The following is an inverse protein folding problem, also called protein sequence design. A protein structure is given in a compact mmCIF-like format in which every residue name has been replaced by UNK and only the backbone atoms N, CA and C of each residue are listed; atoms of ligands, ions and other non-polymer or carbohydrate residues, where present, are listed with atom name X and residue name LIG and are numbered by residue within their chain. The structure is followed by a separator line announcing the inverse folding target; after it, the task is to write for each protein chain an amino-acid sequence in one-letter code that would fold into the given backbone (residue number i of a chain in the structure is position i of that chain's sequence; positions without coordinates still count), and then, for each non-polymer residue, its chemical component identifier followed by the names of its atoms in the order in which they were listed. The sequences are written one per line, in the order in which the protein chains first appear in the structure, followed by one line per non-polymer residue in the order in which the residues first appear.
data_IF_089270803855
#
_entry.id   IF_089270803855
#
_cell.length_a   1.000
_cell.length_b   1.000
_cell.length_c   1.000
_cell.angle_alpha   90.00
_cell.angle_beta   90.00
_cell.angle_gamma   90.00
#
_symmetry.space_group_name_H-M   'P 1'
#
loop_
_entity.id
_entity.type
_entity.pdbx_description
1 polymer ?
#
# COMPACT_ATOMS: atom_id res chain seq x y z
N UNK A 1 -33.52 -3.85 3.07
CA UNK A 1 -32.95 -2.83 1.90
C UNK A 1 -32.04 -2.35 2.99
N UNK A 2 -30.69 -1.95 1.67
CA UNK A 2 -29.69 -1.31 2.41
C UNK A 2 -29.57 0.17 2.58
N UNK A 3 -28.70 0.04 3.77
CA UNK A 3 -29.09 1.51 4.32
C UNK A 3 -27.59 1.60 4.65
N UNK A 4 -26.74 3.28 4.48
CA UNK A 4 -25.58 3.01 4.68
C UNK A 4 -25.90 3.49 6.58
N UNK A 5 -24.98 2.89 7.46
CA UNK A 5 -24.61 3.13 9.05
C UNK A 5 -23.59 4.08 9.50
N UNK A 6 -23.63 4.63 10.35
CA UNK A 6 -22.60 5.74 11.09
C UNK A 6 -22.14 5.68 12.43
N UNK A 7 -20.98 4.10 12.53
CA UNK A 7 -20.85 3.50 13.53
C UNK A 7 -20.16 4.58 14.22
N UNK A 8 -19.28 5.70 13.48
CA UNK A 8 -18.23 6.60 14.23
C UNK A 8 -19.24 7.76 15.17
N UNK A 9 -20.05 7.87 14.78
CA UNK A 9 -21.46 8.95 15.06
C UNK A 9 -22.64 8.55 16.31
N UNK A 10 -23.25 6.71 15.66
CA UNK A 10 -24.32 6.62 15.85
C UNK A 10 -24.23 5.70 16.83
N UNK A 11 -24.47 5.51 18.38
CA UNK A 11 -24.01 4.37 19.12
C UNK A 11 -24.43 3.03 18.93
N UNK A 12 -26.03 2.97 18.31
CA UNK A 12 -26.89 1.91 17.81
C UNK A 12 -26.21 0.85 16.64
N UNK A 13 -25.97 2.15 15.68
CA UNK A 13 -24.99 1.56 14.62
C UNK A 13 -23.92 1.02 14.80
N UNK A 14 -23.20 1.73 15.48
CA UNK A 14 -21.69 1.01 16.22
C UNK A 14 -21.93 -0.26 16.86
N UNK A 15 -22.96 -0.74 17.52
CA UNK A 15 -22.88 -1.66 18.16
C UNK A 15 -23.76 -2.71 17.61
N UNK A 16 -24.51 -2.81 16.73
CA UNK A 16 -25.26 -3.66 15.82
C UNK A 16 -24.13 -4.01 14.95
N UNK A 17 -23.18 -3.27 14.01
CA UNK A 17 -22.14 -3.83 13.36
C UNK A 17 -20.88 -4.26 13.93
N UNK A 18 -20.51 -3.91 15.04
CA UNK A 18 -20.16 -5.15 15.70
C UNK A 18 -20.54 -6.30 16.91
N UNK A 19 -21.52 -6.53 16.94
CA UNK A 19 -22.39 -7.82 17.16
C UNK A 19 -22.35 -8.29 15.95
N UNK A 20 -22.68 -7.66 14.92
CA UNK A 20 -22.95 -8.88 13.36
C UNK A 20 -21.54 -9.36 13.30
N UNK A 21 -20.08 -8.33 12.92
CA UNK A 21 -19.18 -8.47 12.63
C UNK A 21 -18.18 -9.39 13.50
N UNK A 22 -18.66 -9.50 15.19
CA UNK A 22 -17.81 -10.38 16.01
C UNK A 22 -18.82 -11.86 15.81
N UNK A 23 -19.62 -11.73 15.41
CA UNK A 23 -20.42 -13.73 15.45
C UNK A 23 -19.98 -13.94 14.09
N UNK A 24 -19.47 -13.35 13.01
CA UNK A 24 -18.73 -13.97 11.83
C UNK A 24 -17.25 -13.76 11.78
N UNK A 25 -16.78 -13.90 13.41
CA UNK A 25 -15.35 -13.78 13.39
C UNK A 25 -14.68 -12.65 12.68
N UNK A 26 -14.92 -11.62 12.01
CA UNK A 26 -14.42 -10.32 11.97
C UNK A 26 -14.18 -9.35 13.00
N UNK A 27 -13.17 -8.60 12.75
CA UNK A 27 -12.90 -7.49 13.70
C UNK A 27 -13.14 -6.68 13.27
N UNK A 28 -13.70 -5.39 13.55
CA UNK A 28 -13.79 -3.86 12.74
C UNK A 28 -12.41 -3.29 12.71
N UNK A 29 -12.51 -2.31 12.08
CA UNK A 29 -11.75 -1.20 11.54
C UNK A 29 -12.76 0.46 12.06
N UNK A 30 -11.44 0.90 12.09
CA UNK A 30 -11.38 2.94 12.56
C UNK A 30 -11.50 3.44 11.02
N UNK A 31 -11.37 3.28 10.43
CA UNK A 31 -10.56 4.20 8.99
C UNK A 31 -11.40 3.63 8.00
N UNK A 32 -12.11 4.21 8.10
CA UNK A 32 -13.88 3.55 6.15
C UNK A 32 -14.37 4.67 6.26
N UNK A 33 -14.61 4.99 5.27
CA UNK A 33 -15.44 6.20 4.36
C UNK A 33 -16.56 5.98 5.02
N UNK A 34 -17.35 4.73 4.22
CA UNK A 34 -18.74 4.24 4.09
C UNK A 34 -18.72 2.87 4.68
N UNK A 35 -19.69 3.03 5.74
CA UNK A 35 -20.42 1.49 6.66
C UNK A 35 -21.42 1.25 5.53
N UNK A 36 -22.16 -0.14 5.32
CA UNK A 36 -23.42 -0.05 4.61
C UNK A 36 -23.76 -1.10 5.79
N UNK A 37 -25.44 -1.55 5.56
CA UNK A 37 -25.96 -3.07 6.61
C UNK A 37 -27.25 -2.95 5.80
N UNK A 38 -28.01 -4.66 6.03
CA UNK A 38 -29.03 -4.52 5.17
C UNK A 38 -29.37 -5.60 6.65
N UNK A 39 -31.09 -4.83 6.90
CA UNK A 39 -31.46 -5.57 7.98
C UNK A 39 -32.65 -6.34 7.73
N UNK A 40 -32.74 -7.22 8.55
CA UNK A 40 -34.27 -8.04 8.32
C UNK A 40 -35.62 -7.40 8.94
N UNK A 41 -36.85 -8.20 8.47
CA UNK A 41 -37.61 -7.83 9.30
C UNK A 41 -37.94 -7.37 10.32
N UNK A 42 -37.31 -7.84 11.29
CA UNK A 42 -37.30 -7.59 13.04
C UNK A 42 -36.38 -6.30 12.92
N UNK A 43 -35.57 -5.99 12.14
CA UNK A 43 -34.71 -5.08 12.31
C UNK A 43 -33.47 -5.11 12.81
N UNK A 44 -32.79 -6.48 12.89
CA UNK A 44 -31.96 -6.79 13.14
C UNK A 44 -30.52 -6.76 11.87
N UNK A 45 -29.42 -5.98 12.20
CA UNK A 45 -28.40 -6.36 11.52
C UNK A 45 -28.08 -7.42 10.30
N UNK A 46 -28.40 -8.03 9.45
CA UNK A 46 -28.05 -9.34 8.96
C UNK A 46 -26.85 -9.51 8.12
N UNK A 47 -26.26 -8.11 7.39
CA UNK A 47 -25.26 -8.02 6.20
C UNK A 47 -24.74 -6.70 6.81
N UNK A 48 -23.33 -6.51 6.72
CA UNK A 48 -22.58 -5.23 6.16
C UNK A 48 -21.26 -5.96 5.45
N UNK A 49 -20.85 -4.56 5.42
CA UNK A 49 -20.01 -4.08 4.35
C UNK A 49 -19.69 -2.76 4.69
N UNK A 50 -17.84 -2.61 4.24
CA UNK A 50 -17.57 -1.26 4.55
C UNK A 50 -16.79 -0.55 3.12
N UNK A 51 -16.08 0.76 3.14
CA UNK A 51 -15.65 1.21 2.10
C UNK A 51 -14.58 1.79 2.95
N UNK A 52 -13.25 1.70 2.43
CA UNK A 52 -12.46 2.50 2.41
C UNK A 52 -10.95 2.78 1.25
N UNK A 53 -12.04 4.11 0.72
CA UNK A 53 -11.52 4.67 -0.78
C UNK A 53 -12.00 2.98 -1.82
N UNK A 54 -10.85 2.64 -2.09
CA UNK A 54 -11.61 1.61 -3.39
C UNK A 54 -11.10 0.51 -2.76
N UNK A 55 -10.95 0.54 -1.80
CA UNK A 55 -10.91 -1.26 -0.40
C UNK A 55 -12.34 -1.32 -0.45
N UNK A 56 -12.81 -2.28 -0.39
CA UNK A 56 -14.00 -3.29 0.32
C UNK A 56 -13.30 -3.63 1.57
N UNK A 57 -14.21 -3.49 2.82
CA UNK A 57 -13.49 -4.30 3.96
C UNK A 57 -14.75 -4.64 4.73
N UNK A 58 -14.47 -5.08 6.07
CA UNK A 58 -15.27 -5.64 7.50
C UNK A 58 -16.98 -6.44 5.93
N UNK A 59 -16.43 -6.99 5.47
CA UNK A 59 -17.90 -7.81 4.82
C UNK A 59 -18.69 -8.73 5.55
N UNK A 60 -19.29 -8.99 5.87
CA UNK A 60 -19.89 -10.16 6.65
C UNK A 60 -21.13 -10.29 6.39
N UNK A 61 -21.58 -11.54 6.06
CA UNK A 61 -23.17 -11.90 6.20
C UNK A 61 -23.72 -12.91 7.93
N UNK A 62 -24.34 -12.34 8.44
CA UNK A 62 -24.55 -14.11 9.26
C UNK A 62 -25.47 -15.59 8.35
N UNK A 63 -24.84 -15.53 9.48
CA UNK A 63 -24.83 -17.31 9.18
C UNK A 63 -25.93 -18.36 8.84
N UNK A 64 -26.85 -17.46 9.85
CA UNK A 64 -28.54 -17.61 9.69
C UNK A 64 -29.20 -17.63 8.00
N UNK A 65 -28.46 -16.66 7.83
CA UNK A 65 -29.13 -15.85 6.47
C UNK A 65 -28.35 -15.58 5.34
N UNK A 66 -27.01 -17.08 5.31
CA UNK A 66 -26.26 -17.14 4.20
C UNK A 66 -27.15 -17.95 3.01
N UNK A 67 -27.17 -17.35 2.09
CA UNK A 67 -27.77 -17.92 1.03
C UNK A 67 -28.88 -16.58 0.33
N UNK A 68 -28.71 -16.86 -1.27
CA UNK A 68 -29.46 -15.81 -1.62
C UNK A 68 -29.25 -14.88 -2.40
N UNK A 69 -29.77 -13.72 -2.67
CA UNK A 69 -29.44 -12.26 -3.07
C UNK A 69 -28.47 -10.90 -2.39
N UNK A 70 -28.60 -11.49 -1.12
CA UNK A 70 -28.01 -10.51 -0.03
C UNK A 70 -26.76 -10.42 -0.37
N UNK A 71 -25.87 -11.26 -0.19
CA UNK A 71 -24.16 -11.03 -0.68
C UNK A 71 -24.15 -9.81 -2.45
N UNK A 72 -25.08 -10.78 -3.09
CA UNK A 72 -24.75 -9.54 -4.53
C UNK A 72 -25.43 -8.29 -4.16
N UNK A 73 -26.59 -8.13 -3.08
CA UNK A 73 -27.21 -6.86 -3.08
C UNK A 73 -26.23 -5.88 -2.54
N UNK A 74 -25.73 -6.30 -1.03
CA UNK A 74 -24.39 -5.91 -0.54
C UNK A 74 -23.23 -5.46 -1.39
N UNK A 75 -22.78 -6.37 -2.26
CA UNK A 75 -21.63 -6.04 -3.03
C UNK A 75 -22.04 -5.16 -3.97
N UNK A 76 -23.18 -4.88 -4.65
CA UNK A 76 -23.90 -4.25 -5.86
C UNK A 76 -23.64 -2.86 -5.02
N UNK A 77 -23.72 -2.62 -3.76
CA UNK A 77 -23.86 -1.40 -3.42
C UNK A 77 -22.64 -0.95 -3.15
N UNK A 78 -21.48 -1.55 -2.40
CA UNK A 78 -20.53 -1.26 -2.03
C UNK A 78 -19.96 -0.90 -3.39
N UNK A 79 -19.92 -1.74 -4.35
CA UNK A 79 -19.15 -1.28 -5.75
C UNK A 79 -19.38 -0.17 -6.49
N UNK A 80 -21.43 0.18 -6.59
CA UNK A 80 -21.60 1.37 -6.59
C UNK A 80 -21.39 2.50 -6.09
N UNK A 81 -21.23 2.44 -4.58
CA UNK A 81 -20.17 3.10 -3.57
C UNK A 81 -18.78 3.87 -4.21
N UNK A 82 -18.00 3.05 -4.49
CA UNK A 82 -16.75 3.20 -4.77
C UNK A 82 -16.58 3.64 -6.09
N UNK A 83 -17.74 3.75 -6.68
CA UNK A 83 -17.70 4.68 -8.89
C UNK A 83 -18.08 5.19 -8.29
N UNK A 84 -18.86 5.94 -7.36
CA UNK A 84 -19.46 7.24 -7.19
C UNK A 84 -18.53 8.08 -6.08
N UNK A 85 -17.34 7.38 -5.49
CA UNK A 85 -16.49 7.89 -4.85
C UNK A 85 -15.33 8.50 -5.80
N UNK A 86 -15.89 8.23 -7.27
CA UNK A 86 -14.52 8.88 -8.15
C UNK A 86 -13.59 7.66 -8.46
N UNK A 87 -13.63 6.35 -8.00
CA UNK A 87 -13.05 5.40 -8.43
C UNK A 87 -13.07 4.56 -9.26
N UNK A 88 -12.25 4.00 -10.24
CA UNK A 88 -11.98 3.31 -11.27
C UNK A 88 -12.16 2.08 -11.36
N UNK A 89 -11.52 1.02 -9.82
CA UNK A 89 -11.03 0.07 -9.54
C UNK A 89 -12.31 -0.34 -8.12
N UNK A 90 -11.76 -1.34 -8.05
CA UNK A 90 -12.47 -2.17 -6.40
C UNK A 90 -11.89 -3.00 -6.26
N UNK A 91 -11.33 -3.17 -4.78
CA UNK A 91 -10.39 -3.95 -4.68
C UNK A 91 -11.04 -4.86 -3.10
N UNK A 92 -10.64 -6.20 -2.92
CA UNK A 92 -11.07 -7.13 -1.51
C UNK A 92 -9.55 -7.64 -1.10
N UNK A 93 -9.69 -7.39 0.06
CA UNK A 93 -9.06 -8.52 0.71
C UNK A 93 -9.78 -9.55 1.36
N UNK A 94 -9.38 -11.05 1.68
CA UNK A 94 -10.31 -11.99 1.71
C UNK A 94 -9.71 -13.31 2.01
N UNK A 95 -10.50 -14.00 3.03
CA UNK A 95 -10.06 -15.19 3.15
C UNK A 95 -10.45 -16.44 2.20
N UNK A 96 -9.51 -17.56 1.71
CA UNK A 96 -9.75 -18.50 0.80
C UNK A 96 -11.60 -19.24 0.68
N UNK A 97 -11.90 -19.25 1.54
CA UNK A 97 -13.61 -19.63 1.45
C UNK A 97 -14.82 -18.43 1.07
N UNK A 98 -14.09 -17.52 1.21
CA UNK A 98 -14.65 -16.10 0.14
C UNK A 98 -14.24 -15.80 -1.22
N UNK A 99 -13.29 -16.30 -1.38
CA UNK A 99 -13.02 -16.01 -3.15
C UNK A 99 -13.29 -16.46 -3.86
N UNK A 100 -14.27 -17.38 -4.03
CA UNK A 100 -14.69 -18.11 -5.31
C UNK A 100 -16.08 -16.69 -5.03
N UNK A 101 -17.13 -16.15 -4.28
CA UNK A 101 -17.78 -15.73 -3.88
C UNK A 101 -17.71 -14.58 -4.87
N UNK A 102 -16.53 -13.67 -4.48
CA UNK A 102 -16.43 -12.41 -4.96
C UNK A 102 -15.37 -13.06 -6.72
N UNK A 103 -15.27 -14.05 -6.98
CA UNK A 103 -14.71 -14.48 -8.45
C UNK A 103 -16.42 -14.47 -9.06
N UNK A 104 -17.21 -15.15 -8.73
CA UNK A 104 -18.38 -14.65 -9.68
C UNK A 104 -19.27 -13.54 -10.16
N UNK A 105 -18.52 -12.28 -8.90
CA UNK A 105 -18.98 -11.08 -8.86
C UNK A 105 -17.89 -10.12 -10.23
N UNK A 106 -17.04 -11.19 -10.82
CA UNK A 106 -16.37 -10.77 -11.67
C UNK A 106 -14.85 -10.11 -10.95
N UNK A 107 -14.92 -10.10 -9.89
CA UNK A 107 -13.25 -10.22 -9.35
C UNK A 107 -12.46 -11.11 -9.55
N UNK A 108 -11.24 -10.54 -9.75
CA UNK A 108 -10.03 -11.47 -10.20
C UNK A 108 -8.78 -11.68 -9.44
N UNK A 109 -7.94 -12.74 -9.28
CA UNK A 109 -7.07 -12.48 -8.07
C UNK A 109 -5.72 -11.70 -9.05
N UNK A 110 -5.42 -11.26 -7.65
CA UNK A 110 -4.00 -10.31 -8.55
C UNK A 110 -2.87 -11.27 -7.60
N UNK A 111 -2.51 -12.08 -6.43
CA UNK A 111 -1.89 -12.37 -5.62
C UNK A 111 -2.70 -13.23 -4.70
N UNK A 112 -2.31 -14.37 -3.78
CA UNK A 112 -2.50 -14.59 -2.30
C UNK A 112 -1.39 -15.05 -1.36
N UNK A 113 -1.86 -15.43 -0.22
CA UNK A 113 -0.77 -15.96 0.44
C UNK A 113 -1.38 -17.09 1.36
N UNK A 114 -0.76 -18.68 1.29
CA UNK A 114 -1.17 -19.63 1.04
C UNK A 114 -2.95 -19.31 1.38
N UNK A 115 -3.60 -19.98 2.00
CA UNK A 115 -4.79 -20.02 1.98
C UNK A 115 -5.62 -18.75 3.39
N UNK A 116 -4.80 -17.90 3.86
CA UNK A 116 -4.56 -17.33 4.85
C UNK A 116 -5.16 -15.95 4.12
N UNK A 117 -5.24 -15.81 2.84
CA UNK A 117 -4.82 -14.18 2.44
C UNK A 117 -5.20 -14.35 0.68
N UNK A 118 -6.19 -13.97 -0.05
CA UNK A 118 -6.34 -13.38 -1.10
C UNK A 118 -6.82 -11.82 -1.53
N UNK A 119 -6.00 -11.27 -2.30
CA UNK A 119 -6.24 -9.75 -2.65
C UNK A 119 -6.79 -10.20 -4.08
N UNK A 120 -7.79 -9.39 -4.56
CA UNK A 120 -8.87 -9.40 -5.96
C UNK A 120 -8.98 -7.90 -5.85
N UNK A 121 -9.42 -7.81 -7.59
CA UNK A 121 -9.56 -6.45 -8.29
C UNK A 121 -10.68 -6.83 -8.87
N UNK A 122 -11.41 -5.82 -8.98
CA UNK A 122 -12.75 -5.44 -9.69
C UNK A 122 -12.17 -4.63 -10.76
N UNK A 123 -11.51 -4.34 -11.75
CA UNK A 123 -11.47 -2.94 -12.44
C UNK A 123 -11.96 -3.76 -13.85
N UNK A 124 -12.09 -2.29 -14.92
CA UNK A 124 -12.56 -2.86 -16.44
C UNK A 124 -11.02 -2.85 -17.22
N UNK A 125 -9.89 -2.18 -16.59
CA UNK A 125 -8.60 -2.59 -17.67
C UNK A 125 -7.49 -2.77 -15.78
N UNK A 126 -7.60 -2.59 -14.87
CA UNK A 126 -6.76 -3.17 -13.92
C UNK A 126 -5.38 -3.49 -14.11
N UNK A 127 -5.07 -4.37 -12.98
CA UNK A 127 -3.16 -5.28 -13.45
C UNK A 127 -3.00 -4.99 -14.24
N UNK A 128 -3.50 -5.43 -15.73
CA UNK A 128 -2.67 -5.54 -17.07
C UNK A 128 -2.62 -4.01 -17.89
N UNK A 129 -3.51 -3.39 -17.38
CA UNK A 129 -3.33 -1.77 -17.94
C UNK A 129 -1.56 -1.27 -17.10
N UNK A 130 -1.82 -1.35 -15.57
CA UNK A 130 -0.84 -1.17 -15.24
C UNK A 130 0.36 -1.76 -15.28
N UNK A 131 0.72 -2.84 -15.62
CA UNK A 131 1.85 -4.03 -16.14
C UNK A 131 1.98 -3.24 -17.44
N UNK A 132 0.90 -3.04 -18.27
CA UNK A 132 1.31 -2.07 -19.61
C UNK A 132 2.14 -0.57 -19.44
N UNK A 133 1.15 -0.21 -18.82
CA UNK A 133 2.17 0.79 -18.69
C UNK A 133 3.72 0.87 -17.93
N UNK A 134 4.04 -0.10 -16.83
CA UNK A 134 5.42 -0.25 -16.76
C UNK A 134 6.21 -0.72 -17.71
N UNK A 135 5.60 -1.78 -18.62
CA UNK A 135 6.59 -2.51 -19.97
C UNK A 135 7.06 -0.85 -20.93
N UNK A 136 5.90 -0.21 -20.89
CA UNK A 136 5.97 1.64 -22.06
C UNK A 136 7.30 1.91 -21.22
N UNK A 137 7.76 2.14 -19.97
CA UNK A 137 8.36 2.27 -19.06
C UNK A 137 9.78 1.78 -19.08
N UNK A 138 10.24 0.41 -19.48
CA UNK A 138 11.39 -0.49 -20.01
C UNK A 138 12.49 0.23 -20.34
N UNK A 139 13.50 -0.07 -19.80
CA UNK A 139 14.47 0.45 -20.17
C UNK A 139 16.19 -0.74 -20.25
N UNK A 140 16.04 -1.30 -21.63
CA UNK A 140 17.27 -1.61 -21.74
C UNK A 140 18.53 -1.56 -20.85
N UNK A 141 19.11 -2.99 -20.64
CA UNK A 141 19.89 -3.34 -19.33
C UNK A 141 20.46 -4.32 -18.86
N UNK A 142 21.73 -5.03 -18.35
CA UNK A 142 22.27 -6.43 -18.37
C UNK A 142 21.78 -6.13 -16.60
N UNK A 143 21.84 -5.37 -15.96
CA UNK A 143 21.67 -5.03 -14.58
C UNK A 143 20.68 -3.83 -14.39
N UNK A 144 19.05 -4.38 -13.90
CA UNK A 144 17.99 -3.56 -14.00
C UNK A 144 17.44 -4.04 -12.13
N UNK A 145 17.82 -2.92 -11.58
CA UNK A 145 17.44 -3.08 -10.29
C UNK A 145 15.77 -2.00 -9.74
N UNK A 146 15.59 -2.56 -8.55
CA UNK A 146 14.52 -1.56 -7.91
C UNK A 146 14.69 -1.16 -6.61
N UNK A 147 13.99 -0.08 -6.41
CA UNK A 147 13.69 0.40 -4.79
C UNK A 147 12.38 0.63 -4.78
N UNK A 148 11.55 0.50 -3.55
CA UNK A 148 10.47 1.06 -3.03
C UNK A 148 10.70 1.53 -1.84
N UNK A 149 10.07 2.73 -2.09
CA UNK A 149 9.97 3.65 -0.63
C UNK A 149 8.88 4.49 -0.52
N UNK A 150 8.57 4.99 1.06
CA UNK A 150 7.72 5.61 1.15
C UNK A 150 8.05 7.05 1.07
N UNK A 151 9.24 7.31 1.22
CA UNK A 151 10.28 8.79 1.63
C UNK A 151 9.20 10.16 1.80
N UNK A 152 9.10 9.92 3.39
CA UNK A 152 7.90 10.91 4.38
C UNK A 152 8.54 11.42 5.22
N UNK A 153 9.57 12.78 5.10
CA UNK A 153 10.05 13.20 3.58
C UNK A 153 10.99 12.10 2.76
N UNK A 154 11.44 12.94 1.65
CA UNK A 154 12.94 11.82 1.29
C UNK A 154 13.91 12.73 1.89
N UNK A 155 14.76 11.70 2.43
CA UNK A 155 16.31 12.25 3.27
C UNK A 155 17.46 12.07 2.64
N UNK A 156 18.78 12.30 3.05
CA UNK A 156 20.25 11.58 2.07
C UNK A 156 19.88 10.29 2.64
N UNK A 157 19.26 9.74 3.73
CA UNK A 157 19.17 8.20 3.80
C UNK A 157 18.61 7.45 2.64
N UNK A 158 17.67 8.03 2.28
CA UNK A 158 17.01 7.86 0.86
C UNK A 158 17.72 7.82 -0.15
N UNK A 159 18.14 9.15 -0.36
CA UNK A 159 19.35 9.59 -1.53
C UNK A 159 20.27 8.46 -1.57
N UNK A 160 21.21 8.36 -0.36
CA UNK A 160 22.26 7.23 -0.36
C UNK A 160 21.88 5.58 -0.94
N UNK A 161 20.75 5.10 -1.18
CA UNK A 161 19.91 4.12 -1.11
C UNK A 161 19.69 3.92 -2.50
N UNK A 162 19.40 5.16 -2.95
CA UNK A 162 19.85 5.41 -4.65
C UNK A 162 20.36 5.39 -5.15
N UNK A 163 21.51 5.81 -4.88
CA UNK A 163 22.95 6.42 -5.02
C UNK A 163 23.38 5.57 -5.53
N UNK A 164 23.51 4.28 -4.48
CA UNK A 164 24.11 2.89 -4.46
C UNK A 164 24.11 2.08 -5.20
N UNK A 165 22.63 2.02 -5.49
CA UNK A 165 21.81 1.18 -6.68
C UNK A 165 21.85 1.31 -7.67
N UNK A 166 21.66 3.29 -8.17
CA UNK A 166 22.39 3.43 -9.44
C UNK A 166 24.00 3.61 -9.64
N UNK A 167 24.55 2.88 -8.72
CA UNK A 167 26.13 2.68 -9.16
C UNK A 167 26.59 1.48 -9.60
N UNK A 168 25.62 0.77 -9.29
CA UNK A 168 25.77 -1.04 -9.57
C UNK A 168 25.29 -1.33 -10.63
N UNK A 169 24.18 -0.83 -11.22
CA UNK A 169 23.26 -1.02 -11.64
C UNK A 169 23.50 -0.31 -13.17
N UNK A 170 22.77 -1.19 -14.22
CA UNK A 170 22.67 -0.42 -15.52
C UNK A 170 21.47 0.68 -15.32
N UNK A 171 20.22 0.59 -14.53
CA UNK A 171 18.82 0.70 -14.42
C UNK A 171 18.16 0.62 -13.59
N UNK A 172 18.26 1.66 -12.77
CA UNK A 172 16.96 2.08 -11.34
C UNK A 172 15.47 2.22 -11.80
N UNK A 173 14.83 1.25 -11.30
CA UNK A 173 13.32 1.80 -11.23
C UNK A 173 13.27 1.88 -10.01
N UNK A 174 12.93 3.19 -9.72
CA UNK A 174 12.73 4.09 -8.19
C UNK A 174 10.85 4.09 -8.11
N UNK A 175 10.38 3.54 -6.95
CA UNK A 175 9.19 3.62 -6.77
C UNK A 175 8.36 3.95 -5.69
N UNK A 176 7.77 4.94 -5.69
CA UNK A 176 7.63 6.00 -4.73
C UNK A 176 5.70 5.88 -4.12
N UNK A 177 5.48 5.07 -2.83
CA UNK A 177 4.30 4.67 -2.86
C UNK A 177 3.17 6.05 -3.06
N UNK A 178 1.92 5.79 -3.20
CA UNK A 178 0.91 6.35 -4.02
C UNK A 178 -0.23 7.07 -2.75
N UNK A 179 -0.01 6.20 -1.42
CA UNK A 179 -1.14 6.58 -1.13
C UNK A 179 -0.86 7.29 0.18
N UNK A 180 -1.71 8.38 0.15
CA UNK A 180 -1.80 9.91 0.75
C UNK A 180 -2.36 9.88 2.81
N UNK A 181 -2.01 8.32 3.30
CA UNK A 181 -2.05 8.08 4.54
C UNK A 181 -0.81 8.47 5.65
N UNK A 182 0.22 9.16 4.54
CA UNK A 182 1.21 9.94 4.98
C UNK A 182 1.07 10.92 5.87
N UNK A 183 2.46 11.48 6.14
CA UNK A 183 2.55 13.02 7.19
C UNK A 183 2.37 14.18 5.63
N UNK A 184 3.04 13.55 4.58
CA UNK A 184 3.58 14.22 3.55
C UNK A 184 2.46 13.49 1.91
N UNK A 185 1.77 14.31 1.34
CA UNK A 185 0.99 13.55 0.17
C UNK A 185 1.81 12.64 -0.54
N UNK A 186 1.33 12.14 -1.47
CA UNK A 186 1.94 11.01 -2.57
C UNK A 186 2.69 12.17 -3.55
N UNK A 187 1.86 12.79 -4.40
CA UNK A 187 2.51 13.71 -5.24
C UNK A 187 3.35 14.72 -4.46
N UNK A 188 3.85 15.06 -3.30
CA UNK A 188 4.68 15.71 -2.93
C UNK A 188 5.83 14.84 -2.45
N UNK A 189 5.67 13.64 -2.11
CA UNK A 189 6.50 12.92 -1.77
C UNK A 189 7.40 12.41 -3.43
N UNK A 190 6.78 12.08 -4.25
CA UNK A 190 6.85 11.87 -5.92
C UNK A 190 7.94 13.21 -6.07
N UNK A 191 7.70 14.44 -5.92
CA UNK A 191 8.15 15.50 -6.56
C UNK A 191 9.68 15.77 -5.89
N UNK A 192 9.44 15.98 -4.22
CA UNK A 192 10.85 15.47 -3.62
C UNK A 192 11.52 14.71 -4.33
N UNK A 193 11.28 13.54 -4.11
CA UNK A 193 12.16 12.48 -4.65
C UNK A 193 13.04 12.58 -6.04
N UNK A 194 12.03 12.97 -7.00
CA UNK A 194 12.49 13.30 -8.35
C UNK A 194 13.29 14.17 -8.51
N UNK A 195 13.38 15.52 -7.64
CA UNK A 195 14.22 16.51 -7.39
C UNK A 195 15.12 16.56 -7.24
N UNK A 196 15.33 15.21 -5.70
CA UNK A 196 16.65 15.04 -4.86
C UNK A 196 17.57 13.92 -5.43
N UNK A 197 17.15 13.51 -6.45
CA UNK A 197 17.67 12.29 -7.31
C UNK A 197 18.12 13.10 -9.00
N UNK A 198 17.92 14.15 -9.05
CA UNK A 198 17.86 14.99 -10.43
C UNK A 198 19.29 14.59 -11.43
N UNK A 199 20.38 14.24 -10.23
CA UNK A 199 21.62 14.05 -11.19
C UNK A 199 21.56 12.66 -11.77
N UNK A 200 21.34 11.73 -11.08
CA UNK A 200 21.21 10.55 -11.14
C UNK A 200 20.16 10.23 -12.51
N UNK A 201 20.92 9.72 -13.90
CA UNK A 201 20.34 9.49 -15.17
C UNK A 201 19.98 8.35 -15.36
N UNK A 202 20.10 7.44 -14.51
CA UNK A 202 19.67 6.15 -14.78
C UNK A 202 18.86 5.58 -13.84
N UNK A 203 18.68 6.59 -13.26
CA UNK A 203 17.25 6.40 -12.03
C UNK A 203 15.85 7.21 -12.81
N UNK A 204 14.98 6.09 -12.84
CA UNK A 204 13.13 6.09 -13.74
C UNK A 204 12.41 5.62 -12.32
N UNK A 205 11.80 7.23 -12.21
CA UNK A 205 10.89 7.45 -10.77
C UNK A 205 9.21 6.96 -11.45
N UNK A 206 8.80 6.17 -10.43
CA UNK A 206 7.12 5.66 -10.82
C UNK A 206 6.29 5.75 -9.65
N UNK A 207 5.25 6.33 -9.66
CA UNK A 207 4.15 6.06 -8.76
C UNK A 207 3.81 4.41 -8.56
N UNK A 208 3.74 4.12 -7.31
CA UNK A 208 3.42 2.61 -7.52
C UNK A 208 2.02 1.87 -7.44
N UNK A 209 0.76 3.07 -7.53
CA UNK A 209 -0.57 3.28 -7.61
C UNK A 209 -1.18 1.98 -6.23
N UNK A 210 -1.82 0.83 -6.55
CA UNK A 210 -2.21 0.71 -5.98
C UNK A 210 -1.96 -0.68 -5.80
N UNK A 211 -0.80 -1.45 -6.71
CA UNK A 211 -0.15 -2.60 -6.54
C UNK A 211 0.84 -2.74 -5.69
N UNK A 212 1.35 -1.63 -4.60
CA UNK A 212 2.69 -2.50 -3.59
C UNK A 212 1.88 -1.84 -2.82
N UNK A 213 2.05 -3.05 -1.61
CA UNK A 213 0.97 -2.84 -0.65
C UNK A 213 1.88 -1.62 0.49
N UNK A 214 1.33 -1.22 0.82
CA UNK A 214 2.06 -0.29 2.27
C UNK A 214 0.89 -1.06 3.53
N UNK A 215 1.51 -0.80 4.61
CA UNK A 215 1.49 -1.44 6.14
C UNK A 215 0.20 -0.41 6.41
N UNK A 216 -0.06 0.61 5.72
CA UNK A 216 -1.20 1.58 6.26
C UNK A 216 -2.20 1.23 5.80
N UNK A 217 -2.37 0.68 4.33
CA UNK A 217 -4.19 -0.12 3.68
C UNK A 217 -4.21 -0.73 3.95
N UNK A 218 -3.12 -1.78 4.24
CA UNK A 218 -3.65 -3.28 4.52
C UNK A 218 -4.51 -3.83 5.68
N UNK A 219 -5.38 -4.62 4.84
CA UNK A 219 -6.72 -4.98 5.80
C UNK A 219 -5.95 -6.52 6.29
N UNK A 220 -6.45 -5.71 7.67
CA UNK A 220 -6.32 -7.39 8.80
C UNK A 220 -7.37 -7.94 9.82
N UNK A 221 -8.20 -7.26 9.02
CA UNK A 221 -9.45 -7.51 9.99
C UNK A 221 -10.04 -8.97 10.02
N UNK A 222 -10.19 -9.75 9.05
CA UNK A 222 -10.27 -11.39 8.85
C UNK A 222 -8.93 -12.37 8.99
N UNK A 223 -7.68 -11.92 9.64
CA UNK A 223 -7.00 -12.51 9.72
C UNK A 223 -6.84 -13.04 11.33
N UNK A 224 -6.84 -14.65 11.90
CA UNK A 224 -6.97 -14.49 13.53
C UNK A 224 -5.67 -13.48 13.93
N UNK A 225 -6.26 -13.80 15.16
CA UNK A 225 -5.40 -12.90 16.37
C UNK A 225 -4.23 -13.51 16.45
N UNK A 226 -3.83 -14.83 16.49
CA UNK A 226 -2.12 -15.38 16.35
C UNK A 226 -1.37 -15.14 14.86
N UNK A 227 -1.92 -14.56 13.71
CA UNK A 227 -1.21 -14.63 12.81
C UNK A 227 -0.52 -13.21 12.75
N UNK A 228 0.51 -13.67 12.65
CA UNK A 228 1.86 -12.30 11.74
C UNK A 228 1.60 -11.66 10.38
N UNK A 229 0.61 -10.35 11.04
CA UNK A 229 0.39 -9.15 9.92
C UNK A 229 0.95 -8.83 8.88
N UNK A 230 2.83 -8.65 9.41
CA UNK A 230 3.37 -7.61 8.71
C UNK A 230 3.96 -9.25 8.05
N UNK A 231 4.54 -10.18 8.45
CA UNK A 231 4.70 -11.41 7.43
C UNK A 231 3.95 -11.43 6.41
N UNK A 232 2.70 -11.45 6.86
CA UNK A 232 1.48 -11.76 5.48
C UNK A 232 2.08 -10.88 4.66
N UNK A 233 1.70 -9.64 5.25
CA UNK A 233 1.77 -8.16 4.47
C UNK A 233 2.62 -8.14 3.14
N UNK A 234 4.17 -8.66 4.21
CA UNK A 234 5.28 -8.46 3.22
C UNK A 234 5.11 -9.88 2.22
N UNK A 235 4.78 -10.69 2.59
CA UNK A 235 4.46 -11.83 1.51
C UNK A 235 4.10 -11.54 0.01
N UNK A 236 2.56 -11.05 0.65
CA UNK A 236 1.69 -10.45 -0.77
C UNK A 236 2.51 -8.99 -1.35
N UNK A 237 3.10 -8.00 -1.28
CA UNK A 237 4.03 -7.39 -1.47
C UNK A 237 4.90 -8.02 -2.32
N UNK A 238 6.21 -9.08 -2.02
CA UNK A 238 7.08 -9.67 -2.61
C UNK A 238 6.17 -10.28 -3.40
N UNK A 239 5.13 -11.02 -3.58
CA UNK A 239 4.34 -11.96 -4.50
C UNK A 239 4.12 -11.08 -5.40
N UNK A 240 3.60 -9.87 -5.27
CA UNK A 240 3.02 -9.27 -6.47
C UNK A 240 4.23 -8.61 -7.14
N UNK A 241 5.07 -8.40 -6.41
CA UNK A 241 6.59 -7.47 -6.97
C UNK A 241 6.96 -8.83 -8.04
N UNK A 242 7.43 -9.52 -7.36
CA UNK A 242 8.46 -10.76 -7.69
C UNK A 242 7.46 -11.25 -9.35
N UNK A 243 5.85 -11.52 -9.07
CA UNK A 243 5.42 -12.31 -10.32
C UNK A 243 5.20 -11.67 -11.18
N UNK A 244 4.62 -9.74 -11.50
CA UNK A 244 4.07 -9.18 -12.11
C UNK A 244 5.45 -7.70 -12.27
N UNK A 245 5.59 -6.82 -10.79
CA UNK A 245 6.16 -5.85 -11.26
C UNK A 245 7.44 -6.17 -12.39
N UNK A 246 8.03 -7.11 -11.39
CA UNK A 246 9.96 -7.30 -12.07
C UNK A 246 9.78 -7.83 -13.11
N UNK A 247 9.18 -8.60 -13.34
CA UNK A 247 9.13 -9.26 -14.91
C UNK A 247 8.53 -8.22 -16.34
N UNK A 248 7.68 -7.12 -15.96
CA UNK A 248 7.40 -6.06 -16.52
C UNK A 248 8.38 -5.09 -16.96
N UNK A 249 9.23 -5.00 -15.81
CA UNK A 249 10.55 -3.91 -16.07
C UNK A 249 11.84 -4.98 -16.11
N UNK A 250 12.19 -6.03 -16.56
CA UNK A 250 13.12 -6.65 -16.63
C UNK A 250 13.66 -7.06 -14.98
N UNK A 251 13.42 -6.24 -13.90
CA UNK A 251 14.15 -5.90 -13.03
C UNK A 251 14.89 -7.63 -12.52
N UNK A 252 15.85 -7.40 -12.04
CA UNK A 252 16.59 -8.57 -11.27
C UNK A 252 17.25 -8.60 -9.79
N UNK A 253 17.10 -7.61 -9.36
CA UNK A 253 17.62 -6.94 -8.39
C UNK A 253 16.60 -5.96 -7.77
N UNK A 254 16.35 -6.33 -5.99
CA UNK A 254 15.36 -5.59 -5.23
C UNK A 254 16.42 -4.37 -4.01
N UNK A 255 16.34 -3.18 -3.89
CA UNK A 255 16.99 -2.85 -2.81
C UNK A 255 16.14 -2.46 -1.61
N UNK A 256 16.48 -2.78 -0.57
CA UNK A 256 16.03 -2.07 0.45
C UNK A 256 16.90 -1.79 1.42
N UNK A 257 16.39 -1.09 2.28
CA UNK A 257 17.62 -0.38 3.33
C UNK A 257 17.27 -1.12 4.77
N UNK A 258 18.51 -1.57 5.60
CA UNK A 258 18.76 -2.15 6.68
C UNK A 258 17.84 -0.98 7.77
N UNK A 259 17.27 -1.72 8.51
CA UNK A 259 16.42 -1.10 9.53
C UNK A 259 16.55 -1.89 11.22
N UNK A 260 17.69 -1.43 11.69
CA UNK A 260 17.77 -2.29 13.11
C UNK A 260 16.77 -1.79 14.49
N UNK A 261 16.17 -0.75 14.16
CA UNK A 261 14.80 0.07 15.14
C UNK A 261 13.54 -0.81 14.58
N UNK A 262 13.42 -1.25 13.85
CA UNK A 262 12.08 -2.00 13.56
C UNK A 262 12.07 -2.94 13.77
N UNK A 263 11.26 -4.14 14.30
CA UNK A 263 11.01 -5.01 14.74
C UNK A 263 10.35 -5.54 12.70
N UNK A 264 9.12 -4.78 13.08
CA UNK A 264 8.44 -4.94 11.56
C UNK A 264 9.17 -4.72 10.54
N UNK A 265 9.81 -3.94 10.59
CA UNK A 265 11.03 -3.89 8.85
C UNK A 265 11.90 -4.80 8.91
N UNK A 266 12.52 -5.47 9.84
CA UNK A 266 13.31 -6.84 10.22
C UNK A 266 12.42 -7.98 9.67
N UNK A 267 11.35 -8.44 10.28
CA UNK A 267 10.38 -9.59 10.02
C UNK A 267 9.60 -9.19 8.35
N UNK A 268 9.83 -7.98 7.78
CA UNK A 268 9.08 -7.62 6.17
C UNK A 268 10.51 -7.75 5.39
N UNK A 269 11.87 -7.26 5.92
CA UNK A 269 13.01 -7.54 5.06
C UNK A 269 13.25 -9.25 4.58
N UNK A 270 12.79 -10.10 5.97
CA UNK A 270 12.89 -11.33 6.39
C UNK A 270 12.14 -12.17 4.91
N UNK A 271 10.65 -11.49 5.05
CA UNK A 271 9.47 -12.33 4.40
C UNK A 271 10.04 -12.28 2.82
N UNK A 272 10.63 -10.68 2.22
CA UNK A 272 11.19 -10.51 0.77
C UNK A 272 11.77 -11.49 0.90
N UNK A 273 12.90 -11.37 1.42
CA UNK A 273 14.21 -12.54 0.76
C UNK A 273 13.65 -14.48 0.83
N UNK A 274 12.90 -14.93 1.83
CA UNK A 274 12.15 -15.92 1.23
C UNK A 274 11.14 -16.06 0.20
N UNK A 275 10.25 -15.16 0.26
CA UNK A 275 9.74 -15.03 -0.77
C UNK A 275 10.60 -14.55 -2.58
N UNK A 276 11.55 -13.66 -2.47
CA UNK A 276 12.12 -14.23 -3.51
C UNK A 276 12.59 -15.74 -4.16
N UNK A 277 13.42 -16.13 -3.00
CA UNK A 277 14.28 -17.10 -3.28
C UNK A 277 15.49 -16.79 -4.60
N UNK A 278 15.99 -15.98 -4.31
CA UNK A 278 16.73 -15.29 -4.89
C UNK A 278 17.02 -14.77 -6.07
N UNK A 279 15.69 -14.49 -6.77
CA UNK A 279 14.94 -13.72 -7.56
C UNK A 279 13.85 -12.84 -7.84
N UNK A 280 13.72 -11.73 -7.71
CA UNK A 280 14.96 -10.75 -7.69
C UNK A 280 15.68 -10.84 -6.28
N UNK A 281 17.01 -10.67 -6.49
CA UNK A 281 17.82 -10.91 -5.70
C UNK A 281 17.59 -9.60 -4.43
N UNK A 282 17.33 -10.02 -3.17
CA UNK A 282 17.38 -8.94 -2.53
C UNK A 282 18.51 -8.30 -2.22
N UNK A 283 19.11 -6.92 -2.02
CA UNK A 283 20.11 -6.09 -1.51
C UNK A 283 19.63 -5.38 -0.37
N UNK A 284 20.13 -5.51 1.18
CA UNK A 284 19.74 -5.06 2.20
C UNK A 284 21.08 -4.34 2.59
N UNK A 285 21.01 -2.74 2.54
CA UNK A 285 22.01 -1.88 2.43
C UNK A 285 21.88 -1.17 3.86
N UNK A 286 23.10 -1.17 4.52
CA UNK A 286 23.18 -0.73 5.70
C UNK A 286 23.03 0.75 5.47
N UNK A 287 22.53 1.26 6.65
CA UNK A 287 21.79 2.78 6.56
C UNK A 287 22.91 3.38 6.74
N UNK A 288 22.88 4.72 5.94
CA UNK A 288 23.56 6.12 6.46
C UNK A 288 23.25 6.80 7.61
N UNK A 289 24.58 7.08 8.64
CA UNK A 289 24.69 7.79 9.75
C UNK A 289 25.12 9.25 9.79
N UNK A 290 24.39 10.46 10.41
CA UNK A 290 25.00 11.38 10.74
C UNK A 290 24.77 11.12 12.15
N UNK A 291 25.81 12.15 13.22
CA UNK A 291 26.40 12.31 14.47
C UNK A 291 26.16 10.93 15.44
N UNK A 292 26.47 9.76 14.92
CA UNK A 292 26.09 8.39 15.59
C UNK A 292 25.05 7.48 14.94
N UNK A 293 23.85 8.75 15.20
CA UNK A 293 22.54 8.08 14.50
C UNK A 293 22.21 7.90 13.19
N UNK A 294 21.11 6.69 12.78
CA UNK A 294 20.64 6.74 11.37
C UNK A 294 19.84 7.88 10.89
N UNK A 295 20.36 8.06 9.27
CA UNK A 295 19.51 9.24 8.92
C UNK A 295 17.71 8.68 8.15
N UNK A 296 17.10 8.74 8.93
CA UNK A 296 15.74 8.23 8.94
C UNK A 296 14.47 9.28 9.05
N UNK A 297 13.59 9.59 8.26
CA UNK A 297 12.24 9.99 8.01
C UNK A 297 11.61 10.26 8.96
N UNK A 298 11.57 9.16 10.00
CA UNK A 298 10.97 9.48 11.70
C UNK A 298 11.78 10.27 12.59
N UNK A 299 13.16 10.57 12.16
CA UNK A 299 13.63 11.50 12.91
C UNK A 299 13.68 12.58 12.19
N UNK A 300 13.65 12.99 11.10
CA UNK A 300 13.22 14.28 10.47
C UNK A 300 11.79 14.62 11.09
N UNK A 301 11.12 13.86 11.06
CA UNK A 301 9.14 14.22 11.10
C UNK A 301 9.56 14.63 13.17
N UNK A 302 10.22 13.68 13.67
CA UNK A 302 10.10 14.23 15.20
C UNK A 302 10.49 16.00 15.14
N UNK A 303 12.20 15.64 14.90
CA UNK A 303 12.54 17.41 14.86
C UNK A 303 11.26 18.33 14.36
N UNK A 304 11.07 18.20 13.31
CA UNK A 304 9.85 19.00 13.07
C UNK A 304 8.67 19.10 13.98
N UNK A 305 8.26 18.02 14.67
CA UNK A 305 6.86 18.05 15.57
C UNK A 305 7.55 19.17 16.70
N UNK A 306 9.13 19.17 17.29
CA UNK A 306 9.78 19.07 18.36
C UNK A 306 10.08 21.22 17.95
N UNK A 307 10.25 21.43 16.71
CA UNK A 307 9.91 22.86 16.10
C UNK A 307 11.80 23.45 15.76
N UNK A 308 12.27 21.78 15.05
CA UNK A 308 13.90 22.19 15.30
C UNK A 308 14.06 22.02 13.75
N UNK A 309 13.96 23.23 12.86
CA UNK A 309 13.96 22.57 11.68
C UNK A 309 15.24 22.80 11.53
N UNK A 310 16.02 23.74 11.61
CA UNK A 310 17.65 23.99 11.31
C UNK A 310 18.45 23.02 11.58
N UNK A 311 17.79 21.67 12.55
CA UNK A 311 18.61 20.15 12.71
C UNK A 311 18.67 19.10 12.06
N UNK A 312 16.88 19.94 10.85
CA UNK A 312 16.75 18.96 9.75
C UNK A 312 17.48 19.01 8.67
N UNK A 313 18.18 20.30 8.30
CA UNK A 313 18.53 20.71 6.87
C UNK A 313 20.08 20.04 6.75
N UNK A 314 20.81 18.96 7.25
CA UNK A 314 21.88 18.23 7.48
C UNK A 314 21.67 16.87 7.00
N UNK A 315 20.18 16.38 7.55
CA UNK A 315 19.41 14.89 7.56
C UNK A 315 18.57 14.89 6.06
N UNK A 316 18.30 15.64 5.13
CA UNK A 316 17.77 15.93 4.01
C UNK A 316 18.36 16.66 2.83
N UNK A 317 17.94 16.54 1.74
CA UNK A 317 18.34 16.87 0.42
C UNK A 317 17.85 18.67 0.53
N UNK A 318 18.79 19.65 0.08
CA UNK A 318 18.40 20.97 0.01
C UNK A 318 17.00 21.58 -0.73
N UNK A 319 16.67 20.41 -1.52
CA UNK A 319 15.52 20.34 -2.40
C UNK A 319 14.14 20.06 -1.58
N UNK A 320 14.17 19.47 -0.33
CA UNK A 320 13.49 18.90 0.85
C UNK A 320 13.82 20.52 1.71
N UNK A 321 14.46 20.30 2.41
CA UNK A 321 14.98 20.92 2.89
C UNK A 321 14.04 22.59 2.60
N UNK A 322 14.40 23.02 1.52
CA UNK A 322 13.39 24.19 0.83
C UNK A 322 12.16 24.16 1.18
N UNK A 323 11.45 22.80 0.74
CA UNK A 323 9.88 22.50 0.83
C UNK A 323 9.71 22.77 1.92
N UNK A 324 10.30 22.13 3.14
CA UNK A 324 10.24 22.30 4.86
C UNK A 324 10.07 23.64 5.32
N UNK A 325 10.77 24.32 4.75
CA UNK A 325 10.77 26.06 5.06
C UNK A 325 9.64 26.71 4.57
N UNK A 326 9.01 26.28 2.89
CA UNK A 326 8.31 27.15 2.82
C UNK A 326 7.01 26.62 1.64
N UNK A 327 7.38 25.42 1.94
CA UNK A 327 6.06 24.73 1.17
C UNK A 327 5.80 24.57 -0.14
N UNK A 328 6.82 25.05 -0.61
CA UNK A 328 6.94 25.33 -2.14
C UNK A 328 7.44 24.10 -2.69
N UNK A 329 6.82 23.30 -3.67
CA UNK A 329 7.14 21.82 -4.81
C UNK A 329 8.70 22.87 -5.15
N UNK A 330 9.58 22.10 -5.53
CA UNK A 330 10.66 22.58 -6.57
C UNK A 330 10.02 22.39 -7.85
N UNK A 331 10.65 22.88 -8.41
CA UNK A 331 9.94 23.33 -10.32
C UNK A 331 10.16 22.07 -10.74
N UNK A 332 8.94 21.57 -11.65
CA UNK A 332 9.50 20.18 -12.22
C UNK A 332 10.73 20.76 -13.41
N UNK A 333 11.59 20.19 -13.23
CA UNK A 333 12.33 20.17 -14.61
C UNK A 333 12.04 19.39 -15.57
N UNK A 334 11.38 19.60 -16.56
CA UNK A 334 10.63 19.24 -18.09
C UNK A 334 11.06 17.03 -18.03
N UNK A 335 10.04 16.27 -17.61
CA UNK A 335 10.19 15.19 -17.88
C UNK A 335 10.79 14.87 -19.34
N UNK A 336 11.92 15.01 -19.65
CA UNK A 336 12.01 14.28 -20.72
C UNK A 336 11.78 12.88 -21.27
N UNK A 337 11.20 12.98 -22.41
CA UNK A 337 10.17 12.01 -22.93
C UNK A 337 10.57 10.67 -22.87
#
# INVERSE_FOLDING_TARGET
MIQQLFPARIAADRTAWQALLAREGIRGETHLDAVYGIHDDDGRLIATGARYRNILKCIAIDHEHQGGSLFNTLMSALMNDVHRAGYAACYVYTKASARDAFAWLGFREIAHVEDKLYFLENALHGLPQYLAALRGKYVAGSRIAAIVMNANPFTNGHRYLVEKAARENDVVHLFVLSEDLSHYPGSVRLALVKAGIAPLKNVYVHPTGDYIISAATFPSYFLREDDDVTTIQARLDARIFKEHIAPALGITKRYVGHEPYSAATAIYNQALQQEFAGAPQLEIVERLRADGEYISASRVRELIANGNLEAVRPLVPPTTFAYLQGGELPESGNPRP
#
